data_IF_394121275252
#
_entry.id   IF_394121275252
#
_cell.length_a   1.000
_cell.length_b   1.000
_cell.length_c   1.000
_cell.angle_alpha   90.00
_cell.angle_beta   90.00
_cell.angle_gamma   90.00
#
_symmetry.space_group_name_H-M   'P 1'
#
loop_
_entity.id
_entity.type
_entity.pdbx_description
1 polymer ?
#
# COMPACT_ATOMS: atom_id res chain seq x y z
N UNK A 1 21.71 -14.21 -4.88
CA UNK A 1 21.20 -13.69 -4.52
C UNK A 1 20.00 -15.42 -4.23
N UNK A 2 20.39 -15.65 -2.41
CA UNK A 2 19.70 -16.69 -1.49
C UNK A 2 17.76 -16.19 -1.42
N UNK A 3 16.67 -16.90 -2.24
CA UNK A 3 15.47 -16.33 -2.21
C UNK A 3 15.04 -16.81 -0.60
N UNK A 4 15.40 -18.06 -0.37
CA UNK A 4 15.22 -18.35 1.12
C UNK A 4 15.75 -17.77 2.50
N UNK A 5 16.85 -16.58 2.14
CA UNK A 5 16.94 -15.94 3.07
C UNK A 5 16.72 -14.22 3.68
N UNK A 6 16.18 -13.63 4.23
CA UNK A 6 16.13 -12.23 4.11
C UNK A 6 17.02 -11.29 3.85
N UNK A 7 16.60 -10.58 2.88
CA UNK A 7 17.95 -9.47 3.00
C UNK A 7 17.93 -9.04 4.04
N UNK A 8 17.53 -8.50 4.40
CA UNK A 8 17.93 -7.61 6.16
C UNK A 8 16.35 -7.73 6.69
N UNK A 9 17.13 -8.06 8.15
CA UNK A 9 15.98 -7.86 9.23
C UNK A 9 15.63 -6.49 9.78
N UNK A 10 14.78 -5.87 9.65
CA UNK A 10 14.43 -4.54 9.75
C UNK A 10 13.93 -4.69 11.54
N UNK A 11 13.68 -5.46 12.50
CA UNK A 11 13.36 -5.55 13.77
C UNK A 11 12.39 -4.64 13.86
N UNK A 12 11.85 -4.22 15.25
CA UNK A 12 10.93 -3.87 15.60
C UNK A 12 10.21 -2.57 14.89
N UNK A 13 8.84 -2.13 13.97
CA UNK A 13 8.24 -1.49 13.72
C UNK A 13 6.95 -1.43 14.02
N UNK A 14 6.63 0.13 14.69
CA UNK A 14 5.39 0.39 15.50
C UNK A 14 4.60 0.74 14.11
N UNK A 15 3.82 -0.45 13.48
CA UNK A 15 2.91 -0.79 12.34
C UNK A 15 1.34 -0.36 13.05
N UNK A 16 1.21 -0.30 14.39
CA UNK A 16 0.27 -0.40 14.78
C UNK A 16 -0.59 0.70 15.20
N UNK A 17 -0.57 1.77 14.97
CA UNK A 17 -1.10 3.18 14.47
C UNK A 17 -1.75 2.60 12.81
N UNK A 18 -1.13 2.13 11.91
CA UNK A 18 -1.66 1.94 10.73
C UNK A 18 -2.45 1.16 10.64
N UNK A 19 -2.36 -0.44 11.32
CA UNK A 19 -2.95 -1.55 11.18
C UNK A 19 -4.84 -0.63 11.36
N UNK A 20 -4.40 -0.14 12.69
CA UNK A 20 -5.58 0.18 13.37
C UNK A 20 -6.56 1.07 12.76
N UNK A 21 -6.17 2.09 12.22
CA UNK A 21 -6.42 2.91 11.19
C UNK A 21 -7.56 1.82 9.77
N UNK A 22 -6.77 1.25 9.82
CA UNK A 22 -6.87 0.13 7.94
C UNK A 22 -8.36 -0.54 8.93
N UNK A 23 -8.57 -1.32 10.36
CA UNK A 23 -9.60 -1.70 10.87
C UNK A 23 -10.35 -1.20 10.90
N UNK A 24 -10.56 0.13 10.96
CA UNK A 24 -11.10 1.43 11.34
C UNK A 24 -12.28 1.84 10.42
N UNK A 25 -11.59 1.74 8.79
CA UNK A 25 -12.31 1.23 7.69
C UNK A 25 -13.64 0.81 7.60
N UNK A 26 -14.50 1.78 7.16
CA UNK A 26 -15.98 0.78 6.84
C UNK A 26 -15.99 0.22 5.51
N UNK A 27 -16.45 -1.02 5.40
CA UNK A 27 -16.74 -2.29 4.19
C UNK A 27 -16.84 -1.14 2.66
N UNK A 28 -17.21 -0.37 2.89
CA UNK A 28 -17.49 0.30 1.43
C UNK A 28 -16.76 0.89 0.68
N UNK A 29 -15.25 1.55 1.92
CA UNK A 29 -14.21 2.12 1.59
C UNK A 29 -13.16 0.56 0.74
N UNK A 30 -13.41 -0.49 1.13
CA UNK A 30 -12.62 -1.69 0.55
C UNK A 30 -13.41 -1.18 -1.30
N UNK A 31 -14.18 -0.97 -1.54
CA UNK A 31 -14.81 -1.24 -2.74
C UNK A 31 -15.07 -0.22 -3.54
N UNK A 32 -14.09 0.79 -3.25
CA UNK A 32 -14.04 2.35 -3.80
C UNK A 32 -12.85 2.39 -4.86
N UNK A 33 -12.09 1.36 -4.83
CA UNK A 33 -10.93 1.19 -5.92
C UNK A 33 -11.70 0.65 -7.33
N UNK A 34 -12.72 1.39 -7.78
CA UNK A 34 -13.86 0.29 -8.86
C UNK A 34 -13.14 0.24 -9.82
N UNK A 35 -12.35 1.05 -10.64
CA UNK A 35 -11.44 1.04 -12.19
C UNK A 35 -10.50 -0.51 -11.66
N UNK A 36 -9.95 -1.27 -10.90
CA UNK A 36 -9.11 -2.30 -10.61
C UNK A 36 -10.34 -3.48 -10.42
N UNK A 37 -11.59 -3.46 -9.93
CA UNK A 37 -12.33 -4.37 -9.85
C UNK A 37 -13.09 -4.47 -11.22
N UNK A 38 -13.15 -3.37 -12.20
CA UNK A 38 -13.63 -3.77 -13.79
C UNK A 38 -12.61 -3.93 -14.43
N UNK A 39 -11.85 -3.87 -14.60
CA UNK A 39 -10.79 -4.03 -15.79
C UNK A 39 -9.82 -5.54 -15.64
N UNK A 40 -9.19 -6.14 -14.79
CA UNK A 40 -9.04 -7.18 -14.67
C UNK A 40 -10.09 -8.35 -13.60
N UNK A 41 -10.50 -9.26 -14.75
CA UNK A 41 -11.09 -10.37 -14.26
C UNK A 41 -10.40 -11.00 -12.78
N UNK A 42 -9.14 -11.00 -12.84
CA UNK A 42 -9.07 -11.98 -11.11
C UNK A 42 -8.94 -11.08 -10.28
N UNK A 43 -9.23 -9.80 -10.15
CA UNK A 43 -9.08 -8.82 -8.92
C UNK A 43 -11.01 -8.56 -8.98
N UNK A 44 -12.12 -9.64 -9.34
CA UNK A 44 -13.25 -9.38 -9.32
C UNK A 44 -13.59 -9.89 -7.73
N UNK A 45 -13.27 -10.46 -6.92
CA UNK A 45 -13.40 -10.96 -5.61
C UNK A 45 -12.43 -10.78 -4.77
N UNK A 46 -11.62 -9.72 -5.56
CA UNK A 46 -10.33 -9.01 -4.27
C UNK A 46 -10.72 -7.68 -3.76
N UNK A 47 -11.48 -7.18 -3.10
CA UNK A 47 -11.26 -5.56 -3.03
C UNK A 47 -10.36 -5.24 -2.15
N UNK A 48 -9.40 -4.17 -1.94
CA UNK A 48 -7.93 -3.58 -1.82
C UNK A 48 -7.94 -2.13 -1.87
N UNK A 49 -7.28 -1.64 -0.80
CA UNK A 49 -6.77 -0.13 -0.18
C UNK A 49 -5.63 0.19 -1.30
N UNK A 50 -5.63 0.65 -2.21
CA UNK A 50 -4.56 1.22 -3.26
C UNK A 50 -4.36 2.57 -2.68
N UNK A 51 -3.04 2.57 -2.69
CA UNK A 51 -2.74 4.36 -1.86
C UNK A 51 -2.28 4.94 -3.16
N UNK A 52 -0.93 4.03 -3.88
CA UNK A 52 -0.41 4.31 -4.91
C UNK A 52 -0.48 3.73 -6.09
N UNK A 53 -0.48 4.12 -7.77
CA UNK A 53 -0.55 3.28 -8.52
C UNK A 53 0.43 3.69 -9.57
N UNK A 54 1.00 2.60 -10.42
CA UNK A 54 1.93 3.15 -11.50
C UNK A 54 2.06 2.41 -12.21
N UNK A 55 1.91 3.45 -13.65
CA UNK A 55 1.46 2.13 -14.99
C UNK A 55 2.46 3.02 -15.59
N UNK A 56 2.43 2.38 -17.17
CA UNK A 56 3.28 2.53 -18.40
C UNK A 56 4.33 2.17 -18.44
N UNK A 57 5.48 1.89 -19.34
CA UNK A 57 6.59 2.08 -19.54
C UNK A 57 7.41 2.10 -21.31
N UNK A 58 7.96 2.60 -21.48
CA UNK A 58 9.35 3.16 -20.47
C UNK A 58 8.52 4.83 -20.09
N UNK A 59 7.46 5.41 -20.44
CA UNK A 59 7.15 6.66 -19.96
C UNK A 59 6.08 6.04 -18.99
N UNK A 60 6.36 6.24 -17.40
CA UNK A 60 5.33 5.82 -16.17
C UNK A 60 4.46 7.37 -15.76
N UNK A 61 3.40 6.68 -15.42
CA UNK A 61 2.71 7.76 -15.02
C UNK A 61 2.29 7.38 -13.96
N UNK A 62 2.40 7.82 -12.43
CA UNK A 62 1.81 7.56 -11.23
C UNK A 62 0.68 8.40 -10.51
N UNK A 63 -0.40 7.87 -10.17
CA UNK A 63 -1.58 8.01 -9.61
C UNK A 63 -1.77 7.80 -7.90
N UNK A 64 -2.16 9.25 -6.94
CA UNK A 64 -3.08 8.67 -6.00
C UNK A 64 -4.35 7.79 -6.02
N UNK A 65 -4.17 7.30 -5.81
CA UNK A 65 -5.72 6.35 -5.79
C UNK A 65 -6.48 6.45 -4.34
N UNK A 66 -7.96 6.12 -4.29
CA UNK A 66 -8.69 6.74 -3.25
C UNK A 66 -8.05 6.46 -1.69
N UNK A 67 -7.56 5.18 -1.56
CA UNK A 67 -6.93 4.84 -0.26
C UNK A 67 -6.17 5.69 0.32
N UNK A 68 -5.33 6.88 -0.44
CA UNK A 68 -4.22 8.08 -0.45
C UNK A 68 -4.76 8.25 0.69
N UNK A 69 -6.01 9.24 0.74
CA UNK A 69 -6.84 10.07 1.68
C UNK A 69 -6.97 9.65 2.96
N UNK A 70 -7.38 8.38 3.24
CA UNK A 70 -7.78 7.66 4.25
C UNK A 70 -6.48 7.42 4.80
N UNK A 71 -5.53 7.14 4.47
CA UNK A 71 -3.96 6.19 4.77
C UNK A 71 -2.50 6.91 4.68
N UNK A 72 -2.51 8.02 3.86
CA UNK A 72 -1.40 8.61 3.86
C UNK A 72 -0.60 9.01 4.83
N UNK A 73 -1.40 10.06 5.57
CA UNK A 73 -0.92 10.73 7.07
C UNK A 73 -0.02 9.50 7.76
N UNK A 74 -0.48 8.56 7.83
CA UNK A 74 -0.53 7.66 8.53
C UNK A 74 1.22 6.90 7.87
N UNK A 75 0.90 6.05 6.86
CA UNK A 75 1.74 5.29 5.91
C UNK A 75 2.65 6.26 5.28
N UNK A 76 2.59 7.04 5.12
CA UNK A 76 3.85 7.93 4.38
C UNK A 76 4.93 8.29 5.63
N UNK A 77 4.34 8.58 6.52
CA UNK A 77 6.13 8.73 7.98
C UNK A 77 6.09 7.56 8.08
N UNK A 78 5.65 6.18 8.21
CA UNK A 78 6.15 4.80 8.64
C UNK A 78 7.78 4.66 7.54
N UNK A 79 6.49 4.85 6.30
CA UNK A 79 7.31 4.03 5.00
C UNK A 79 8.83 4.84 4.88
N UNK A 80 9.04 6.46 5.21
CA UNK A 80 9.79 7.17 5.40
C UNK A 80 10.95 7.05 6.89
N UNK A 81 10.43 6.20 7.49
CA UNK A 81 11.00 6.18 8.90
C UNK A 81 11.55 4.48 9.09
N UNK A 82 11.13 3.82 7.96
CA UNK A 82 11.41 2.20 8.07
C UNK A 82 12.75 2.33 6.40
N UNK A 83 12.49 3.29 5.49
CA UNK A 83 13.42 3.69 4.40
C UNK A 83 14.82 4.57 5.19
N UNK A 84 14.84 5.41 6.31
CA UNK A 84 15.53 6.05 6.64
C UNK A 84 16.20 5.72 7.55
N UNK A 85 15.33 4.84 8.15
CA UNK A 85 16.57 3.74 9.36
C UNK A 85 17.19 2.30 8.93
N UNK A 86 16.70 1.73 7.73
CA UNK A 86 17.31 0.30 7.25
C UNK A 86 18.08 1.05 5.82
N UNK A 87 17.70 1.82 4.95
CA UNK A 87 17.93 1.67 3.51
C UNK A 87 18.70 3.22 3.13
N UNK A 88 18.96 3.96 4.00
CA UNK A 88 19.65 5.07 3.68
C UNK A 88 20.97 5.14 5.23
#
# INVERSE_FOLDING_TARGET
VNIDEPLKELGDIDYMPLRDRILSLDDKTWNENLSRQEMFDVHKKTSSLVLVFCDGWPEMTVSKEVAWDYLADIAVPLMDHIINKHYE
#
